data_IF_762776370011
#
_entry.id   IF_762776370011
#
_cell.length_a   1.000
_cell.length_b   1.000
_cell.length_c   1.000
_cell.angle_alpha   90.00
_cell.angle_beta   90.00
_cell.angle_gamma   90.00
#
_symmetry.space_group_name_H-M   'P 1'
#
loop_
_entity.id
_entity.type
_entity.pdbx_description
1 polymer ?
#
# COMPACT_ATOMS: atom_id res chain seq x y z
N UNK A 1 4.12 -17.96 7.14
CA UNK A 1 4.58 -18.47 8.66
C UNK A 1 3.76 -19.54 8.57
N UNK A 2 3.95 -20.26 9.44
CA UNK A 2 2.76 -20.86 10.01
C UNK A 2 1.98 -20.70 11.40
N UNK A 3 0.79 -21.24 11.95
CA UNK A 3 0.20 -20.59 12.85
C UNK A 3 1.05 -20.59 14.22
N UNK A 4 1.98 -21.74 14.33
CA UNK A 4 2.65 -22.14 15.42
C UNK A 4 3.98 -21.04 15.47
N UNK A 5 4.70 -20.32 14.68
CA UNK A 5 5.79 -19.97 14.57
C UNK A 5 5.29 -18.32 14.92
N UNK A 6 3.79 -17.98 14.43
CA UNK A 6 3.77 -16.55 15.28
C UNK A 6 3.09 -16.55 16.54
N UNK A 7 2.30 -18.08 16.68
CA UNK A 7 2.75 -17.37 18.61
C UNK A 7 3.53 -17.21 19.31
N UNK A 8 4.87 -18.39 18.47
CA UNK A 8 6.25 -18.07 19.07
C UNK A 8 6.56 -16.75 18.97
N UNK A 9 6.98 -16.06 18.12
CA UNK A 9 7.24 -14.68 18.20
C UNK A 9 6.28 -13.83 19.21
N UNK A 10 5.18 -13.83 19.29
CA UNK A 10 4.00 -13.20 20.12
C UNK A 10 4.34 -13.83 21.76
N UNK A 11 4.83 -14.73 21.50
CA UNK A 11 5.29 -15.54 23.47
C UNK A 11 6.37 -14.53 23.31
N UNK A 12 7.02 -14.32 22.79
CA UNK A 12 8.89 -13.99 22.76
C UNK A 12 8.71 -12.68 22.97
N UNK A 13 7.34 -11.73 21.99
CA UNK A 13 7.20 -10.61 22.21
C UNK A 13 7.25 -10.39 24.29
N UNK A 14 5.61 -11.18 24.77
CA UNK A 14 5.13 -11.12 25.81
C UNK A 14 6.19 -11.30 26.96
N UNK A 15 7.04 -12.57 26.81
CA UNK A 15 7.72 -12.66 28.14
C UNK A 15 9.40 -11.91 27.89
N UNK A 16 9.20 -10.89 27.23
CA UNK A 16 10.54 -9.81 27.04
C UNK A 16 10.83 -9.44 28.39
N UNK A 17 11.73 -9.31 28.81
CA UNK A 17 12.42 -8.97 30.16
C UNK A 17 12.60 -7.45 30.67
N UNK A 18 12.16 -6.73 29.11
CA UNK A 18 12.46 -5.18 28.54
C UNK A 18 11.68 -5.26 27.66
N UNK A 19 11.00 -3.57 27.87
CA UNK A 19 10.46 -3.13 26.24
C UNK A 19 11.49 -2.92 25.10
N UNK A 20 13.13 -2.82 25.45
CA UNK A 20 13.91 -2.93 23.92
C UNK A 20 14.23 -4.36 23.62
N UNK A 21 13.69 -5.59 24.50
CA UNK A 21 14.11 -6.96 24.16
C UNK A 21 12.55 -6.97 23.43
N UNK A 22 11.59 -6.30 23.97
CA UNK A 22 10.06 -6.73 23.27
C UNK A 22 10.37 -6.42 21.84
N UNK A 23 10.51 -4.86 21.94
CA UNK A 23 10.68 -4.17 20.42
C UNK A 23 11.90 -4.91 19.63
N UNK A 24 12.76 -5.03 19.52
CA UNK A 24 13.68 -6.02 19.36
C UNK A 24 12.57 -7.31 18.48
N UNK A 25 12.12 -8.53 19.18
CA UNK A 25 11.51 -9.44 18.98
C UNK A 25 10.28 -9.06 17.77
N UNK A 26 9.92 -7.73 17.90
CA UNK A 26 8.45 -7.23 16.86
C UNK A 26 9.45 -6.77 15.71
N UNK A 27 10.62 -6.00 15.84
CA UNK A 27 11.49 -5.62 14.29
C UNK A 27 11.64 -6.99 13.42
N UNK A 28 11.51 -8.03 14.39
CA UNK A 28 12.35 -9.23 13.47
C UNK A 28 10.81 -9.76 12.79
N UNK A 29 9.78 -9.57 13.57
CA UNK A 29 8.80 -10.45 13.33
C UNK A 29 7.76 -9.49 12.51
N UNK A 30 7.80 -8.69 13.27
CA UNK A 30 6.25 -7.68 13.08
C UNK A 30 5.30 -8.24 13.82
N UNK A 31 5.39 -8.99 14.46
CA UNK A 31 4.25 -9.48 15.71
C UNK A 31 4.11 -8.88 17.15
N UNK A 32 2.91 -8.54 17.66
CA UNK A 32 3.35 -8.33 19.02
C UNK A 32 2.25 -9.43 19.70
N UNK A 33 2.61 -9.34 20.92
CA UNK A 33 1.51 -10.14 21.60
C UNK A 33 -0.09 -9.71 21.91
N UNK A 34 -0.94 -10.07 21.50
CA UNK A 34 -2.08 -10.08 21.81
C UNK A 34 -3.22 -11.15 22.80
N UNK A 35 -4.10 -10.73 23.63
CA UNK A 35 -4.95 -11.36 24.60
C UNK A 35 -5.71 -12.18 23.65
N UNK A 36 -6.04 -12.05 22.45
CA UNK A 36 -6.48 -13.32 21.64
C UNK A 36 -6.01 -14.70 21.85
N UNK A 37 -4.88 -14.58 21.54
CA UNK A 37 -3.71 -15.61 21.58
C UNK A 37 -3.93 -16.56 22.67
N UNK A 38 -4.94 -16.08 23.51
CA UNK A 38 -5.46 -17.28 25.03
C UNK A 38 -6.02 -18.13 23.76
N UNK A 39 -7.02 -17.95 23.27
CA UNK A 39 -8.22 -18.62 22.18
C UNK A 39 -7.35 -19.41 21.85
N UNK A 40 -7.91 -20.70 21.96
CA UNK A 40 -6.77 -21.96 21.57
C UNK A 40 -7.20 -21.89 19.82
N UNK A 41 -8.55 -21.74 19.03
CA UNK A 41 -9.10 -21.32 18.00
C UNK A 41 -8.53 -20.63 17.28
N UNK A 42 -7.51 -18.93 18.27
CA UNK A 42 -7.33 -17.94 17.04
C UNK A 42 -6.48 -17.83 16.25
N UNK A 43 -6.13 -18.07 14.94
CA UNK A 43 -4.93 -18.17 14.50
C UNK A 43 -4.87 -16.71 13.52
N UNK A 44 -3.73 -16.07 14.21
CA UNK A 44 -3.26 -15.08 13.93
C UNK A 44 -3.09 -14.46 12.04
N UNK A 45 -2.57 -15.68 11.72
CA UNK A 45 -2.09 -15.49 9.96
C UNK A 45 -3.31 -15.66 9.55
N UNK A 46 -4.45 -16.16 9.75
CA UNK A 46 -6.20 -16.65 9.31
C UNK A 46 -7.06 -15.06 9.66
N UNK A 47 -7.31 -14.79 10.51
CA UNK A 47 -8.11 -14.01 11.88
C UNK A 47 -7.47 -12.85 11.74
N UNK A 48 -6.72 -11.96 11.22
CA UNK A 48 -6.08 -10.60 10.85
C UNK A 48 -6.44 -10.19 9.82
N UNK A 49 -7.18 -9.30 9.45
CA UNK A 49 -7.36 -8.52 8.28
C UNK A 49 -6.14 -7.58 8.10
N UNK A 50 -5.77 -7.19 6.53
CA UNK A 50 -4.29 -6.46 6.09
C UNK A 50 -5.32 -5.22 5.98
N UNK A 51 -5.44 -3.71 6.16
CA UNK A 51 -6.03 -3.17 6.18
C UNK A 51 -5.64 -2.76 4.53
N UNK A 52 -6.16 -2.47 3.72
CA UNK A 52 -5.62 -1.91 2.55
C UNK A 52 -5.39 -0.46 2.74
N UNK A 53 -6.19 0.47 3.15
CA UNK A 53 -5.65 1.64 3.58
C UNK A 53 -3.88 2.17 3.66
N UNK A 54 -4.01 1.28 4.84
CA UNK A 54 -2.24 1.57 5.56
C UNK A 54 -1.59 0.86 4.54
N UNK A 55 -2.04 -0.54 4.01
CA UNK A 55 -0.84 -1.75 3.23
C UNK A 55 -0.55 -0.98 1.59
N UNK A 56 -1.79 -0.76 0.89
CA UNK A 56 -2.03 -0.44 -0.36
C UNK A 56 -1.74 0.98 -0.57
N UNK A 57 -2.83 1.76 0.33
CA UNK A 57 -2.41 3.35 -0.06
C UNK A 57 -1.10 4.16 0.07
N UNK A 58 -0.73 3.63 1.34
CA UNK A 58 -0.22 4.28 2.37
C UNK A 58 1.31 3.83 2.71
N UNK A 59 0.97 2.39 2.14
CA UNK A 59 2.56 1.91 2.00
C UNK A 59 2.68 1.97 0.32
N UNK A 60 2.44 0.41 -0.55
CA UNK A 60 3.38 0.21 -1.73
C UNK A 60 2.89 1.41 -2.84
N UNK A 61 1.42 2.04 -2.81
CA UNK A 61 1.46 3.09 -3.77
C UNK A 61 2.46 4.14 -3.62
N UNK A 62 2.13 4.52 -2.74
CA UNK A 62 3.40 5.88 -1.66
C UNK A 62 4.95 5.80 -2.25
N UNK A 63 5.14 4.34 -1.55
CA UNK A 63 6.66 3.37 -2.05
C UNK A 63 7.09 3.51 -3.86
N UNK A 64 6.06 2.80 -3.97
CA UNK A 64 6.49 2.59 -5.57
C UNK A 64 6.35 4.34 -6.48
N UNK A 65 5.85 5.10 -5.70
CA UNK A 65 6.27 6.99 -6.28
C UNK A 65 7.06 7.30 -5.49
N UNK A 66 7.24 7.22 -4.35
CA UNK A 66 8.26 8.03 -3.55
C UNK A 66 9.89 7.60 -3.41
N UNK A 67 10.00 6.26 -3.12
CA UNK A 67 10.80 5.23 -2.71
C UNK A 67 11.55 4.56 -3.79
N UNK A 68 11.00 4.69 -5.01
CA UNK A 68 12.12 4.19 -6.41
C UNK A 68 12.74 5.17 -6.44
N UNK A 69 13.66 5.79 -5.36
CA UNK A 69 13.99 6.83 -5.23
C UNK A 69 15.20 6.96 -4.58
N UNK A 70 16.41 7.82 -4.62
CA UNK A 70 17.32 6.96 -5.16
C UNK A 70 18.43 6.37 -3.93
N UNK A 71 18.65 5.33 -3.86
CA UNK A 71 18.96 4.82 -2.92
C UNK A 71 20.48 3.65 -3.57
N UNK A 72 20.24 3.27 -4.48
CA UNK A 72 21.41 2.01 -5.19
C UNK A 72 21.27 2.45 -6.62
N UNK A 73 22.03 3.01 -7.22
CA UNK A 73 22.90 3.15 -8.63
C UNK A 73 22.01 3.03 -9.75
N UNK A 74 20.67 2.99 -9.73
CA UNK A 74 19.95 3.12 -11.14
C UNK A 74 18.41 3.96 -10.50
N UNK A 75 17.95 4.72 -11.43
CA UNK A 75 17.26 6.15 -11.34
C UNK A 75 16.03 6.04 -10.61
N UNK A 76 15.43 6.99 -10.38
CA UNK A 76 13.82 7.44 -9.75
C UNK A 76 13.21 6.85 -11.05
N UNK A 77 12.10 6.00 -10.71
CA UNK A 77 11.05 5.28 -11.61
C UNK A 77 10.62 6.67 -12.57
N UNK A 78 10.41 7.66 -11.50
CA UNK A 78 9.93 8.95 -12.29
C UNK A 78 10.94 9.92 -12.35
N UNK A 79 11.52 10.20 -14.01
CA UNK A 79 11.76 11.66 -13.31
C UNK A 79 11.22 12.47 -13.43
N UNK A 80 11.80 13.80 -13.08
CA UNK A 80 11.77 15.39 -13.14
C UNK A 80 10.46 15.61 -14.27
N UNK A 81 10.51 15.36 -15.37
CA UNK A 81 10.33 15.33 -16.65
C UNK A 81 9.21 14.62 -16.52
N UNK A 82 8.74 13.27 -16.12
CA UNK A 82 7.56 12.43 -16.10
C UNK A 82 7.00 13.14 -15.18
N UNK A 83 7.49 13.67 -13.71
CA UNK A 83 6.49 14.22 -13.12
C UNK A 83 6.06 15.52 -13.21
N UNK A 84 6.64 16.71 -14.30
CA UNK A 84 6.35 17.70 -14.92
C UNK A 84 4.73 17.25 -15.69
N UNK A 85 5.06 16.20 -16.23
CA UNK A 85 3.84 16.17 -16.86
C UNK A 85 2.60 15.21 -16.45
N UNK A 86 2.78 14.73 -15.57
CA UNK A 86 2.05 14.59 -14.61
C UNK A 86 1.04 15.58 -13.73
N UNK A 87 1.93 16.53 -13.47
CA UNK A 87 1.42 17.76 -12.79
C UNK A 87 0.35 18.33 -13.57
N UNK A 88 0.90 18.65 -15.28
CA UNK A 88 0.10 19.39 -16.17
C UNK A 88 -0.92 18.05 -16.73
N UNK A 89 -1.07 16.95 -16.61
CA UNK A 89 -2.48 16.25 -16.82
C UNK A 89 -2.90 16.25 -15.56
N UNK A 90 -2.61 16.66 -14.19
CA UNK A 90 -3.45 16.90 -12.84
C UNK A 90 -4.51 18.14 -13.58
N UNK A 91 -3.79 19.43 -13.79
CA UNK A 91 -4.05 20.52 -14.06
C UNK A 91 -5.32 20.48 -15.09
N UNK A 92 -5.14 19.60 -16.23
CA UNK A 92 -6.11 19.88 -17.12
C UNK A 92 -7.45 18.48 -17.15
N UNK A 93 -7.32 18.12 -16.58
CA UNK A 93 -7.83 16.55 -16.21
C UNK A 93 -9.21 17.05 -15.75
N UNK A 94 -10.56 17.26 -16.40
CA UNK A 94 -12.10 17.37 -15.83
C UNK A 94 -12.79 16.33 -15.03
N UNK A 95 -12.38 16.58 -13.87
CA UNK A 95 -13.16 15.00 -13.25
C UNK A 95 -14.15 15.45 -12.33
N UNK A 96 -15.32 14.38 -12.04
CA UNK A 96 -16.17 14.22 -11.69
C UNK A 96 -16.27 14.70 -9.82
N UNK A 97 -17.51 15.26 -9.35
CA UNK A 97 -17.42 16.10 -7.89
C UNK A 97 -16.71 15.27 -6.74
N UNK A 98 -17.32 13.87 -7.07
CA UNK A 98 -16.91 12.83 -6.13
C UNK A 98 -16.02 11.93 -6.14
N UNK A 99 -14.25 12.43 -6.94
CA UNK A 99 -13.62 12.55 -7.08
C UNK A 99 -12.24 13.23 -5.93
N UNK A 100 -11.38 12.70 -5.04
CA UNK A 100 -10.81 13.36 -4.77
C UNK A 100 -9.81 14.43 -5.31
N UNK A 101 -10.20 15.52 -5.08
CA UNK A 101 -9.11 16.62 -5.29
C UNK A 101 -7.73 16.38 -4.80
N UNK A 102 -6.61 16.41 -5.81
CA UNK A 102 -4.99 16.60 -5.80
C UNK A 102 -4.82 18.14 -5.49
N UNK A 103 -3.77 17.72 -4.44
CA UNK A 103 -2.61 19.04 -4.23
C UNK A 103 -2.23 19.33 -5.49
N UNK A 104 -2.03 20.45 -5.82
CA UNK A 104 -1.17 20.95 -7.02
C UNK A 104 0.33 20.54 -7.62
N UNK A 105 0.74 20.30 -6.38
CA UNK A 105 2.20 19.95 -6.51
C UNK A 105 2.62 18.86 -5.01
N UNK A 106 2.99 17.50 -5.38
CA UNK A 106 3.78 16.84 -4.10
C UNK A 106 5.48 16.51 -4.32
N UNK A 107 5.58 16.53 -3.68
CA UNK A 107 7.01 16.03 -3.57
C UNK A 107 8.21 17.45 -3.88
N UNK A 108 7.50 18.31 -4.30
CA UNK A 108 8.65 19.35 -4.86
C UNK A 108 8.65 19.65 -3.53
N UNK A 109 10.34 20.90 -3.56
CA UNK A 109 11.06 21.51 -2.27
C UNK A 109 9.73 22.52 -1.61
N UNK A 110 9.02 23.25 -2.36
CA UNK A 110 8.12 24.07 -1.97
C UNK A 110 6.93 23.47 -1.59
N UNK A 111 6.94 23.29 -0.43
CA UNK A 111 5.54 23.34 0.72
C UNK A 111 4.59 22.21 0.63
N UNK A 112 4.65 21.10 -0.73
CA UNK A 112 3.58 20.80 -0.65
C UNK A 112 3.27 19.56 0.22
N UNK A 113 2.21 19.79 1.20
CA UNK A 113 1.85 18.34 2.26
C UNK A 113 1.99 17.14 1.74
N UNK A 114 1.74 16.40 2.77
CA UNK A 114 2.10 15.00 3.01
C UNK A 114 0.37 14.52 2.22
N UNK A 115 0.59 14.04 0.99
CA UNK A 115 -1.01 12.91 0.30
C UNK A 115 -1.27 12.02 1.96
N UNK A 116 -2.88 12.12 1.54
CA UNK A 116 -3.65 11.44 2.50
C UNK A 116 -3.59 10.04 1.88
N UNK A 117 -4.37 8.82 2.43
CA UNK A 117 -4.77 7.52 1.89
C UNK A 117 -5.74 7.74 0.42
N UNK A 118 -6.95 8.56 0.67
CA UNK A 118 -7.50 8.26 -0.52
C UNK A 118 -7.31 9.46 -1.56
N UNK A 119 -5.81 10.21 -1.36
CA UNK A 119 -5.15 11.17 -2.58
C UNK A 119 -4.12 10.05 -3.55
N UNK A 120 -3.46 9.48 -2.27
CA UNK A 120 -2.40 8.32 -3.26
C UNK A 120 -3.84 7.16 -3.66
N UNK A 121 -4.51 6.65 -3.71
CA UNK A 121 -5.19 5.88 -4.38
C UNK A 121 -5.79 6.56 -5.68
N UNK A 122 -6.60 7.95 -5.62
CA UNK A 122 -6.62 8.51 -6.88
C UNK A 122 -5.72 9.01 -8.01
N UNK A 123 -4.56 9.31 -7.14
CA UNK A 123 -3.27 9.45 -7.72
C UNK A 123 -3.03 8.24 -8.69
N UNK A 124 -3.12 7.11 -7.85
CA UNK A 124 -2.55 6.05 -8.84
C UNK A 124 -3.28 5.17 -9.54
N UNK A 125 -4.55 4.96 -9.42
CA UNK A 125 -5.58 4.57 -9.91
C UNK A 125 -5.95 5.53 -11.06
N UNK A 126 -5.71 6.74 -11.47
CA UNK A 126 -6.51 7.79 -12.58
C UNK A 126 -5.24 8.76 -12.83
N UNK A 127 -5.24 8.74 -12.22
CA UNK A 127 -3.52 9.97 -12.78
C UNK A 127 -2.67 9.12 -13.67
N UNK A 128 -2.29 8.04 -12.93
CA UNK A 128 -0.98 7.57 -13.18
C UNK A 128 -0.95 6.53 -14.25
N UNK A 129 -1.97 5.76 -14.73
CA UNK A 129 -2.59 5.38 -15.96
C UNK A 129 -2.33 6.06 -16.84
N UNK A 130 -3.22 8.06 -16.92
CA UNK A 130 -3.22 8.03 -18.11
C UNK A 130 -2.36 8.70 -18.13
N UNK A 131 -1.19 9.11 -17.33
CA UNK A 131 0.33 9.95 -17.74
C UNK A 131 1.02 8.70 -18.79
N UNK A 132 1.14 7.86 -17.45
CA UNK A 132 2.08 7.05 -18.18
C UNK A 132 2.07 6.10 -19.23
N UNK A 133 0.59 6.04 -19.80
CA UNK A 133 -0.06 5.05 -20.93
C UNK A 133 0.59 6.54 -21.80
N UNK A 134 -0.04 7.63 -22.03
CA UNK A 134 0.44 8.55 -22.48
C UNK A 134 1.66 8.97 -22.70
N UNK A 135 2.98 8.99 -22.16
CA UNK A 135 4.26 8.78 -22.15
C UNK A 135 4.74 7.80 -22.76
N UNK A 136 4.45 6.60 -22.01
CA UNK A 136 5.30 5.27 -22.48
C UNK A 136 4.46 4.58 -23.32
N UNK A 137 3.49 3.99 -23.63
CA UNK A 137 3.19 3.29 -24.50
C UNK A 137 3.58 3.28 -26.00
N UNK A 138 3.92 4.07 -26.51
CA UNK A 138 4.71 4.01 -27.87
C UNK A 138 6.07 3.42 -27.58
N UNK A 139 6.63 3.92 -26.31
CA UNK A 139 7.89 3.35 -26.12
C UNK A 139 8.55 1.65 -26.67
N UNK A 140 9.49 1.30 -26.80
CA UNK A 140 9.61 0.23 -27.28
C UNK A 140 9.74 -1.56 -25.88
N UNK A 141 9.11 -2.15 -26.68
CA UNK A 141 8.33 -3.27 -25.89
C UNK A 141 9.69 -3.43 -24.75
N UNK A 142 11.02 -3.56 -24.96
CA UNK A 142 11.97 -4.21 -24.26
C UNK A 142 12.95 -2.76 -23.53
N UNK A 143 12.14 -1.20 -23.91
CA UNK A 143 12.45 -0.41 -22.78
C UNK A 143 12.36 -0.25 -21.62
N UNK A 144 12.89 0.25 -20.30
CA UNK A 144 13.15 0.30 -19.06
C UNK A 144 11.53 1.11 -18.97
N UNK A 145 11.54 2.03 -19.72
CA UNK A 145 9.72 2.43 -19.48
C UNK A 145 8.98 1.76 -19.56
N UNK A 146 8.62 1.27 -20.87
CA UNK A 146 7.89 -0.29 -20.97
C UNK A 146 7.75 -0.69 -19.92
N UNK A 147 8.62 -1.63 -19.53
CA UNK A 147 9.02 -2.84 -18.17
C UNK A 147 8.48 -1.41 -17.13
N UNK A 148 8.60 -0.62 -16.37
CA UNK A 148 8.02 -0.02 -15.20
C UNK A 148 6.81 0.69 -15.98
N UNK A 149 6.30 1.27 -16.94
CA UNK A 149 4.59 1.14 -16.95
C UNK A 149 4.03 -0.23 -17.01
N UNK A 150 4.71 -1.04 -17.17
CA UNK A 150 3.72 -2.30 -17.50
C UNK A 150 3.76 -3.15 -15.62
N UNK A 151 4.99 -2.70 -14.34
CA UNK A 151 5.28 -2.81 -13.67
C UNK A 151 3.82 -1.92 -13.17
N UNK A 152 3.65 -1.02 -12.74
CA UNK A 152 3.32 0.10 -12.01
C UNK A 152 1.55 -0.34 -12.79
N UNK A 153 1.48 -0.81 -13.87
CA UNK A 153 -0.29 -1.25 -14.36
C UNK A 153 -0.11 -2.47 -13.49
N UNK A 154 0.18 -3.44 -13.16
CA UNK A 154 -0.16 -4.74 -12.47
C UNK A 154 -0.11 -4.15 -10.88
N UNK A 155 0.62 -2.91 -10.25
CA UNK A 155 0.16 -2.59 -8.99
C UNK A 155 -1.27 -1.64 -9.28
N UNK A 156 -1.60 -0.80 -9.73
CA UNK A 156 -2.64 -0.50 -10.07
C UNK A 156 -4.17 -1.19 -10.56
N UNK A 157 -3.82 -2.22 -11.17
CA UNK A 157 -4.81 -2.80 -11.69
C UNK A 157 -5.47 -4.13 -10.03
N UNK A 158 -4.11 -4.35 -9.20
CA UNK A 158 -4.20 -4.65 -8.02
C UNK A 158 -5.12 -4.11 -6.71
N UNK A 159 -4.46 -2.98 -7.27
CA UNK A 159 -5.06 -1.48 -5.85
C UNK A 159 -6.92 -1.39 -6.81
N UNK A 160 -7.00 -1.49 -7.36
CA UNK A 160 -8.46 -1.37 -8.56
C UNK A 160 -9.18 -2.33 -7.62
N UNK A 161 -8.26 -3.38 -7.91
CA UNK A 161 -9.39 -4.65 -7.53
C UNK A 161 -9.60 -4.70 -6.16
N UNK A 162 -8.60 -4.44 -5.36
CA UNK A 162 -9.11 -4.51 -4.09
C UNK A 162 -10.02 -3.60 -3.33
N UNK A 163 -9.47 -2.56 -4.06
CA UNK A 163 -11.08 -1.14 -3.63
C UNK A 163 -11.87 -1.54 -4.65
N UNK A 164 -12.08 -2.45 -4.72
CA UNK A 164 -13.48 -2.83 -5.32
C UNK A 164 -14.66 -3.13 -3.87
N UNK A 165 -15.93 -2.37 -5.08
CA UNK A 165 -17.37 -2.44 -3.67
C UNK A 165 -17.39 -4.38 -3.80
N UNK A 166 -17.62 -4.77 -4.81
CA UNK A 166 -17.56 -6.28 -5.38
C UNK A 166 -16.30 -7.27 -5.04
N UNK A 167 -16.65 -8.32 -4.40
CA UNK A 167 -15.64 -9.23 -4.75
C UNK A 167 -16.31 -10.58 -5.12
N UNK A 168 -14.87 -11.29 -5.41
CA UNK A 168 -15.13 -12.98 -6.09
C UNK A 168 -14.37 -13.73 -5.57
N UNK A 169 -14.22 -15.06 -6.11
CA UNK A 169 -13.13 -16.12 -6.20
C UNK A 169 -12.11 -15.25 -7.30
N UNK A 170 -12.94 -14.98 -8.39
CA UNK A 170 -11.82 -14.54 -9.37
C UNK A 170 -11.62 -12.72 -9.77
N UNK A 171 -12.30 -12.08 -8.71
CA UNK A 171 -11.64 -11.08 -8.70
C UNK A 171 -10.18 -11.01 -7.58
N UNK A 172 -10.41 -11.65 -5.99
CA UNK A 172 -9.20 -11.97 -5.44
C UNK A 172 -7.87 -13.05 -6.41
N UNK A 173 -8.55 -13.84 -7.51
CA UNK A 173 -7.57 -14.42 -7.94
C UNK A 173 -6.68 -13.40 -9.11
N UNK A 174 -7.51 -12.95 -10.01
CA UNK A 174 -6.92 -11.67 -10.28
C UNK A 174 -5.70 -10.25 -9.66
N UNK A 175 -6.46 -10.44 -8.46
CA UNK A 175 -5.38 -9.27 -7.49
C UNK A 175 -3.96 -10.56 -7.24
N UNK A 176 -4.47 -11.28 -6.95
CA UNK A 176 -3.10 -12.08 -6.44
C UNK A 176 -2.47 -12.08 -7.45
N UNK A 177 -2.33 -12.47 -8.56
CA UNK A 177 -1.59 -12.23 -10.10
C UNK A 177 -1.31 -11.16 -10.07
N UNK A 178 -1.36 -10.06 -10.10
CA UNK A 178 -1.60 -8.86 -10.43
C UNK A 178 0.25 -8.16 -9.41
N UNK A 179 -0.43 -9.06 -7.84
CA UNK A 179 0.26 -8.66 -7.21
C UNK A 179 1.62 -9.59 -6.86
N UNK A 180 1.67 -10.46 -7.56
CA UNK A 180 2.72 -11.26 -8.19
C UNK A 180 3.46 -11.08 -8.91
N UNK A 181 3.14 -10.26 -9.91
CA UNK A 181 3.37 -10.30 -11.39
C UNK A 181 4.44 -8.94 -10.69
N UNK A 182 3.75 -7.60 -10.25
CA UNK A 182 4.38 -6.23 -9.20
C UNK A 182 5.52 -6.71 -8.22
N UNK A 183 5.22 -7.92 -7.74
CA UNK A 183 6.52 -7.87 -6.42
C UNK A 183 7.84 -8.62 -7.42
N UNK A 184 7.37 -9.47 -8.61
CA UNK A 184 8.59 -10.50 -9.31
C UNK A 184 8.87 -9.50 -10.53
N UNK A 185 8.40 -8.41 -10.95
CA UNK A 185 8.75 -7.26 -12.06
C UNK A 185 9.46 -6.20 -11.05
N UNK A 186 9.05 -5.97 -9.61
CA UNK A 186 9.76 -5.05 -8.92
C UNK A 186 11.82 -5.96 -8.58
N UNK A 187 11.73 -7.22 -8.36
CA UNK A 187 12.56 -8.07 -8.38
C UNK A 187 13.50 -7.99 -9.63
N UNK A 188 13.36 -8.28 -10.97
CA UNK A 188 13.62 -8.29 -11.80
C UNK A 188 14.25 -6.35 -12.09
N UNK A 189 13.54 -5.46 -12.07
CA UNK A 189 13.97 -4.34 -12.68
C UNK A 189 14.93 -3.79 -11.74
N UNK A 190 14.96 -4.05 -10.21
CA UNK A 190 15.19 -2.88 -9.20
C UNK A 190 16.09 -4.46 -8.07
N UNK A 191 17.30 -5.45 -8.94
CA UNK A 191 17.56 -6.44 -7.80
C UNK A 191 18.16 -6.15 -6.45
N UNK A 192 18.73 -4.79 -6.56
CA UNK A 192 19.47 -4.09 -4.95
C UNK A 192 18.04 -3.90 -4.44
N UNK A 193 16.80 -3.77 -4.49
CA UNK A 193 15.80 -3.49 -3.72
C UNK A 193 15.27 -4.50 -2.71
N UNK A 194 15.32 -4.10 -1.28
CA UNK A 194 14.86 -5.21 -0.64
C UNK A 194 13.31 -4.26 0.00
N UNK A 195 12.70 -5.89 -0.46
CA UNK A 195 10.71 -6.02 -0.83
C UNK A 195 10.77 -5.91 1.11
N UNK A 196 10.16 -4.67 1.30
CA UNK A 196 9.62 -4.33 3.12
C UNK A 196 8.26 -5.29 3.34
N UNK A 197 8.18 -5.60 4.82
CA UNK A 197 7.00 -6.13 5.18
C UNK A 197 5.56 -6.26 4.30
N UNK A 198 5.30 -5.19 3.74
CA UNK A 198 4.10 -4.61 3.56
C UNK A 198 4.37 -5.16 2.24
N UNK A 199 4.72 -5.41 1.17
CA UNK A 199 4.89 -6.53 -0.15
C UNK A 199 4.43 -7.64 0.47
N UNK A 200 4.86 -8.14 1.47
CA UNK A 200 4.55 -10.00 1.85
C UNK A 200 3.07 -9.97 2.66
N UNK A 201 2.75 -8.72 3.17
CA UNK A 201 1.14 -8.50 3.80
C UNK A 201 0.03 -8.50 2.48
N UNK A 202 0.79 -7.79 1.85
CA UNK A 202 -0.41 -7.40 0.29
C UNK A 202 -0.49 -8.40 -0.37
N UNK A 203 0.16 -9.76 -0.36
CA UNK A 203 -0.44 -10.65 -0.70
C UNK A 203 -1.29 -11.79 0.24
N UNK A 204 -1.49 -11.63 1.04
CA UNK A 204 -2.53 -11.77 2.15
C UNK A 204 -4.12 -11.03 1.66
N UNK A 205 -4.15 -10.09 1.41
CA UNK A 205 -5.57 -9.43 1.03
C UNK A 205 -6.06 -10.57 0.19
N UNK A 206 -5.33 -11.24 -0.59
CA UNK A 206 -6.41 -11.96 -1.31
C UNK A 206 -7.27 -13.19 -0.25
N UNK A 207 -6.76 -13.32 0.78
CA UNK A 207 -7.13 -13.91 1.53
C UNK A 207 -7.97 -13.47 2.44
N UNK A 208 -8.21 -11.92 2.93
CA UNK A 208 -9.02 -11.19 3.17
C UNK A 208 -10.04 -10.67 2.27
N UNK A 209 -9.96 -10.49 1.13
CA UNK A 209 -11.03 -11.08 -0.02
C UNK A 209 -11.59 -12.08 0.05
N UNK A 210 -11.39 -13.14 0.15
CA UNK A 210 -12.10 -13.92 -0.27
C UNK A 210 -13.09 -14.60 1.80
N UNK A 211 -12.22 -14.18 2.32
CA UNK A 211 -13.31 -14.34 4.30
C UNK A 211 -13.74 -13.52 4.23
N UNK A 212 -13.91 -11.78 4.16
CA UNK A 212 -14.33 -11.22 4.77
C UNK A 212 -15.33 -10.27 3.77
N UNK A 213 -14.89 -10.72 2.66
CA UNK A 213 -15.47 -9.64 1.04
C UNK A 213 -14.88 -8.64 1.43
N UNK A 214 -15.48 -7.34 0.60
CA UNK A 214 -14.64 -5.86 -0.21
C UNK A 214 -14.09 -5.34 0.70
N UNK A 215 -12.97 -4.82 0.39
CA UNK A 215 -12.35 -3.89 1.66
C UNK A 215 -13.25 -2.77 2.22
N UNK A 216 -14.03 -2.40 1.37
CA UNK A 216 -14.85 -1.38 2.07
C UNK A 216 -15.81 -1.40 3.63
N UNK A 217 -15.85 -2.93 3.48
CA UNK A 217 -16.54 -3.61 4.62
C UNK A 217 -15.42 -4.01 6.31
N UNK A 218 -14.22 -3.71 5.85
CA UNK A 218 -13.10 -3.54 6.84
C UNK A 218 -12.05 -2.79 6.98
N UNK A 219 -12.14 -1.95 5.60
CA UNK A 219 -11.08 -0.72 5.99
C UNK A 219 -11.12 0.27 6.57
N UNK A 220 -9.83 0.87 7.23
CA UNK A 220 -9.58 1.78 8.73
C UNK A 220 -10.54 3.08 8.55
N UNK A 221 -10.85 4.00 7.42
CA UNK A 221 -11.12 4.97 7.11
C UNK A 221 -12.28 5.53 8.17
N UNK A 222 -13.18 4.48 8.44
CA UNK A 222 -14.42 4.99 9.46
C UNK A 222 -13.86 5.19 10.77
N UNK A 223 -12.84 4.26 10.96
CA UNK A 223 -12.26 4.46 12.04
C UNK A 223 -11.25 5.34 12.38
N UNK A 224 -10.49 5.81 11.63
CA UNK A 224 -9.47 7.17 11.65
C UNK A 224 -10.39 8.58 11.64
N UNK A 225 -11.80 8.54 10.76
CA UNK A 225 -12.73 9.61 10.81
C UNK A 225 -13.11 9.46 12.08
N UNK A 226 -13.70 8.68 13.10
CA UNK A 226 -14.21 8.93 14.66
C UNK A 226 -13.47 8.98 15.33
N UNK A 227 -11.48 8.67 15.55
CA UNK A 227 -10.56 8.95 16.09
C UNK A 227 -10.14 10.72 16.07
N UNK A 228 -10.27 11.10 14.37
CA UNK A 228 -10.06 12.08 14.06
C UNK A 228 -11.17 12.97 14.94
N UNK A 229 -12.75 12.74 14.47
CA UNK A 229 -13.67 13.12 15.74
C UNK A 229 -13.34 13.43 17.10
N UNK A 230 -13.04 12.39 17.78
CA UNK A 230 -12.90 12.43 18.92
C UNK A 230 -11.70 12.92 19.54
N UNK A 231 -10.51 13.23 19.08
CA UNK A 231 -9.14 14.29 19.03
C UNK A 231 -9.64 15.46 19.18
N UNK A 232 -11.28 15.73 18.53
CA UNK A 232 -11.47 17.38 18.42
C UNK A 232 -12.55 17.31 19.54
N UNK A 233 -12.47 16.83 20.60
CA UNK A 233 -13.81 16.85 21.49
C UNK A 233 -12.33 17.56 22.54
N UNK A 234 -12.97 18.67 22.99
CA UNK A 234 -12.02 19.52 24.08
C UNK A 234 -12.31 18.64 25.20
N UNK A 235 -11.22 17.84 26.13
CA UNK A 235 -11.35 16.87 27.23
C UNK A 235 -10.56 17.86 28.47
N UNK A 236 -10.45 19.24 27.98
CA UNK A 236 -9.98 19.72 29.23
C UNK A 236 -11.49 20.38 29.76
N UNK A 237 -12.01 19.55 30.93
CA UNK A 237 -12.95 19.55 32.31
C UNK A 237 -12.10 21.15 32.39
N UNK A 238 -12.15 22.60 32.62
CA UNK A 238 -12.25 23.02 33.55
C UNK A 238 -13.30 23.17 34.83
#
# INVERSE_FOLDING_TARGET
RTPAECRLWMEKYNTAPTAAAAQRYFNQSGLRWTEFLRLPYFDVSRMIVVDCMHNLFLGLLREHFQAVRPSVVFGNVFNKSDMEELWKDIAQVVKPSWVTSMPFQVGGSAGGGKLKADQWRVLSTVYMPLTLVRLWFDSDPGSEQRQVLDLTMNLVSAVILAASRETSTSIAQAYHEHMLNYRTGLQKLFPKYECHPNHHMALHITECLRLFGPVHGWWTFPFERLIGSLQRIPTNYR
#
